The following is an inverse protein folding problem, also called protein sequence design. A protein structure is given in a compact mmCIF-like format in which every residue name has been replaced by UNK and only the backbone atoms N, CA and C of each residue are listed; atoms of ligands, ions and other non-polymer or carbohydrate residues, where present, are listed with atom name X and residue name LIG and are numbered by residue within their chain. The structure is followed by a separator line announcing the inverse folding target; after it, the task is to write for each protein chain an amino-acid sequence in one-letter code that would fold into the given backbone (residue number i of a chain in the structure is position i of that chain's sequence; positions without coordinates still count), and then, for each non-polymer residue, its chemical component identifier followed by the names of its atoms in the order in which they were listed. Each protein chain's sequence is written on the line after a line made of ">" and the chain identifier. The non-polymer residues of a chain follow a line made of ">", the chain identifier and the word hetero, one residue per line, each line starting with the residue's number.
data_IF_067240113341
#
_entry.id   IF_067240113341
#
_cell.length_a   1.000
_cell.length_b   1.000
_cell.length_c   1.000
_cell.angle_alpha   90.00
_cell.angle_beta   90.00
_cell.angle_gamma   90.00
#
_symmetry.space_group_name_H-M   'P 1'
#
loop_
_entity.id
_entity.type
_entity.pdbx_description
1 polymer ?
#
# COMPACT_ATOMS: atom_id res chain seq x y z
N UNK A 1 -11.66 -25.26 22.13
CA UNK A 1 -11.21 -24.20 22.17
C UNK A 1 -10.83 -24.26 20.60
N UNK A 2 -11.59 -24.85 19.67
CA UNK A 2 -10.93 -24.65 18.15
C UNK A 2 -10.33 -23.35 17.72
N UNK A 3 -8.94 -23.32 17.70
CA UNK A 3 -8.39 -22.16 17.17
C UNK A 3 -8.10 -22.17 15.35
N UNK A 4 -9.23 -21.71 14.86
CA UNK A 4 -9.99 -21.81 13.35
C UNK A 4 -8.30 -21.20 12.99
N UNK A 5 -7.46 -21.76 12.36
CA UNK A 5 -6.53 -21.15 11.34
C UNK A 5 -7.08 -20.46 10.66
N UNK A 6 -6.83 -19.44 10.05
CA UNK A 6 -7.94 -18.18 9.28
C UNK A 6 -7.69 -18.94 7.66
N UNK A 7 -8.44 -19.22 7.05
CA UNK A 7 -8.08 -19.88 5.66
C UNK A 7 -7.48 -19.14 5.21
N UNK A 8 -6.28 -19.90 4.48
CA UNK A 8 -4.90 -19.57 3.69
C UNK A 8 -5.55 -19.40 2.52
N UNK A 9 -5.28 -17.41 2.45
CA UNK A 9 -6.07 -16.85 0.99
C UNK A 9 -5.19 -17.62 -0.13
N UNK A 10 -5.90 -18.25 -0.88
CA UNK A 10 -4.97 -18.45 -2.24
C UNK A 10 -4.13 -17.91 -3.14
N UNK A 11 -3.31 -18.42 -3.68
CA UNK A 11 -2.23 -17.73 -4.38
C UNK A 11 -2.81 -16.69 -5.68
N UNK A 12 -4.09 -16.99 -6.28
CA UNK A 12 -4.56 -16.13 -7.60
C UNK A 12 -5.01 -14.49 -6.54
N UNK A 13 -5.05 -14.47 -5.26
CA UNK A 13 -5.61 -13.56 -4.57
C UNK A 13 -4.23 -12.27 -4.52
N UNK A 14 -3.00 -13.13 -4.69
CA UNK A 14 -1.77 -12.30 -4.60
C UNK A 14 -1.04 -12.01 -5.91
N UNK A 15 -1.27 -12.75 -7.11
CA UNK A 15 -1.13 -12.41 -8.24
C UNK A 15 -0.92 -10.80 -8.64
N UNK A 16 -0.04 -10.49 -9.36
CA UNK A 16 0.54 -8.91 -9.56
C UNK A 16 -0.56 -8.21 -10.74
N UNK A 17 -1.08 -7.09 -10.94
CA UNK A 17 -2.28 -6.92 -11.99
C UNK A 17 -1.78 -7.16 -13.38
N UNK A 18 -2.43 -7.39 -13.71
CA UNK A 18 -1.98 -8.23 -15.47
C UNK A 18 -2.83 -7.35 -16.71
N UNK A 19 -2.93 -7.45 -17.98
CA UNK A 19 -3.46 -7.15 -18.63
C UNK A 19 -3.97 -5.55 -18.39
N UNK A 20 -5.24 -4.98 -19.09
CA UNK A 20 -5.66 -3.99 -18.72
C UNK A 20 -5.47 -3.62 -17.24
N UNK A 21 -5.88 -4.52 -16.66
CA UNK A 21 -6.02 -4.01 -14.85
C UNK A 21 -4.08 -3.32 -14.77
N UNK A 22 -3.66 -4.02 -15.36
CA UNK A 22 -2.18 -3.83 -15.09
C UNK A 22 -1.72 -2.52 -15.32
N UNK A 23 -2.15 -2.09 -16.41
CA UNK A 23 -1.68 -0.96 -17.31
C UNK A 23 -2.31 -0.11 -16.61
N UNK A 24 -3.80 0.12 -16.27
CA UNK A 24 -4.31 0.91 -15.48
C UNK A 24 -3.96 1.55 -13.92
N UNK A 25 -3.41 0.08 -13.25
CA UNK A 25 -2.62 0.05 -12.05
C UNK A 25 -1.46 0.73 -12.11
N UNK A 26 -0.94 0.41 -13.50
CA UNK A 26 0.73 1.39 -13.67
C UNK A 26 0.53 2.89 -13.66
N UNK A 27 -0.36 3.28 -14.40
CA UNK A 27 -1.28 4.82 -14.68
C UNK A 27 -1.37 4.95 -13.57
N UNK A 28 -1.83 4.81 -12.85
CA UNK A 28 -2.38 5.54 -11.57
C UNK A 28 -1.03 5.86 -10.59
N UNK A 29 -0.28 4.52 -10.23
CA UNK A 29 0.59 5.06 -9.50
C UNK A 29 1.78 6.17 -10.37
N UNK A 30 2.00 6.17 -11.93
CA UNK A 30 2.59 7.26 -12.38
C UNK A 30 1.72 8.50 -12.34
N UNK A 31 0.52 8.73 -12.68
CA UNK A 31 0.09 9.89 -12.15
C UNK A 31 -0.09 10.76 -10.15
N UNK A 32 -0.26 9.46 -9.99
CA UNK A 32 0.36 9.67 -8.28
C UNK A 32 1.42 10.85 -7.95
N UNK A 33 2.38 10.06 -8.41
CA UNK A 33 3.94 10.36 -8.57
C UNK A 33 3.94 11.31 -9.16
N UNK A 34 3.66 11.93 -10.22
CA UNK A 34 3.74 12.99 -11.42
C UNK A 34 3.21 14.27 -10.01
N UNK A 35 1.90 13.34 -9.47
CA UNK A 35 1.70 14.61 -8.10
C UNK A 35 2.58 14.89 -7.03
N UNK A 36 2.93 13.90 -6.24
CA UNK A 36 4.39 14.36 -5.84
C UNK A 36 5.17 15.12 -5.96
N UNK A 37 5.89 14.44 -6.73
CA UNK A 37 6.84 15.04 -7.89
C UNK A 37 6.54 17.07 -7.95
N UNK A 38 5.66 17.07 -8.39
CA UNK A 38 4.86 18.29 -8.54
C UNK A 38 4.78 19.55 -6.76
N UNK A 39 4.67 18.29 -6.03
CA UNK A 39 4.63 19.29 -4.92
C UNK A 39 5.98 19.36 -4.05
N UNK A 40 6.96 18.75 -4.62
CA UNK A 40 7.96 18.53 -3.93
C UNK A 40 9.48 19.28 -4.62
N UNK A 41 10.11 20.18 -3.73
CA UNK A 41 10.90 21.03 -4.47
C UNK A 41 12.45 19.99 -4.44
N UNK A 42 12.56 18.80 -4.62
CA UNK A 42 13.68 17.97 -4.90
C UNK A 42 13.18 17.12 -6.15
N UNK A 43 14.61 16.56 -6.92
CA UNK A 43 14.51 15.47 -7.22
C UNK A 43 14.11 13.97 -7.01
N UNK A 44 13.14 13.52 -7.39
CA UNK A 44 12.80 12.31 -6.51
C UNK A 44 13.36 10.81 -7.05
N UNK A 45 14.62 10.45 -6.63
CA UNK A 45 15.36 9.60 -7.04
C UNK A 45 14.15 8.96 -8.45
N UNK A 46 14.51 8.04 -9.14
CA UNK A 46 13.78 6.95 -10.33
C UNK A 46 13.26 6.17 -9.76
N UNK A 47 11.90 5.92 -10.06
CA UNK A 47 11.11 4.96 -9.91
C UNK A 47 12.43 3.22 -9.92
N UNK A 48 13.03 3.17 -10.40
CA UNK A 48 13.16 2.08 -10.80
C UNK A 48 14.97 1.66 -10.78
N UNK A 49 15.59 2.41 -9.94
CA UNK A 49 17.21 1.95 -9.26
C UNK A 49 17.02 1.05 -8.00
N UNK A 50 16.71 -0.09 -8.34
CA UNK A 50 16.81 -1.32 -7.46
C UNK A 50 18.03 -2.11 -7.61
N UNK A 51 19.08 -1.43 -7.08
CA UNK A 51 20.44 -1.69 -7.05
C UNK A 51 20.70 -3.16 -6.98
N UNK A 52 19.99 -3.85 -6.04
CA UNK A 52 20.16 -4.92 -5.94
C UNK A 52 18.87 -6.05 -5.67
N UNK A 53 18.10 -6.64 -6.78
CA UNK A 53 17.02 -7.01 -6.75
C UNK A 53 16.82 -8.66 -4.99
N UNK A 54 16.09 -8.50 -4.56
CA UNK A 54 15.92 -9.12 -3.73
C UNK A 54 15.89 -10.81 -4.28
N UNK A 55 16.22 -11.64 -3.33
CA UNK A 55 16.58 -13.12 -4.01
C UNK A 55 15.36 -13.73 -4.66
N UNK A 56 14.58 -14.54 -5.59
CA UNK A 56 13.46 -14.61 -5.72
C UNK A 56 12.75 -15.38 -4.63
N UNK A 57 12.71 -16.46 -4.31
CA UNK A 57 11.93 -16.95 -2.88
C UNK A 57 11.63 -16.29 -1.68
N UNK A 58 12.93 -15.00 -1.51
CA UNK A 58 12.24 -14.17 -0.28
C UNK A 58 11.61 -13.16 -1.14
N UNK A 59 11.77 -12.69 -2.20
CA UNK A 59 11.08 -11.52 -2.68
C UNK A 59 9.23 -12.22 -2.60
N UNK A 60 9.08 -13.24 -3.22
CA UNK A 60 7.43 -13.92 -3.16
C UNK A 60 7.09 -14.33 -1.68
N UNK A 61 7.92 -14.42 -0.99
CA UNK A 61 7.71 -14.50 0.87
C UNK A 61 7.15 -13.17 1.02
N UNK A 62 7.95 -12.29 1.02
CA UNK A 62 8.05 -11.01 1.95
C UNK A 62 6.81 -10.15 0.94
N UNK A 63 6.50 -10.60 -0.39
CA UNK A 63 5.79 -9.76 -0.95
C UNK A 63 4.25 -10.52 -0.34
N UNK A 64 4.02 -11.98 -0.45
CA UNK A 64 2.91 -12.98 -0.19
C UNK A 64 2.37 -11.98 1.65
N UNK A 65 3.38 -12.06 2.31
CA UNK A 65 3.35 -11.70 3.50
C UNK A 65 2.98 -9.93 4.22
N UNK A 66 3.22 -9.40 2.55
CA UNK A 66 2.45 -7.86 2.93
C UNK A 66 1.17 -7.93 2.77
N UNK A 67 1.11 -8.85 1.75
CA UNK A 67 -0.62 -8.92 1.04
C UNK A 67 -1.29 -9.71 2.26
N UNK A 68 -0.44 -10.22 2.86
CA UNK A 68 -1.83 -10.93 4.19
C UNK A 68 -1.97 -10.22 5.06
N UNK A 69 -0.78 -9.04 5.80
CA UNK A 69 -1.35 -8.30 6.50
C UNK A 69 -1.90 -7.31 5.89
N UNK A 70 -2.31 -6.90 5.06
CA UNK A 70 -3.04 -6.22 4.08
C UNK A 70 -4.75 -6.78 4.71
N UNK A 71 -5.13 -7.76 4.05
CA UNK A 71 -5.98 -8.57 3.98
C UNK A 71 -6.20 -8.57 5.73
N UNK A 72 -5.57 -9.25 6.57
CA UNK A 72 -6.11 -9.21 7.85
C UNK A 72 -6.16 -8.04 8.79
N UNK A 73 -5.45 -7.17 8.91
CA UNK A 73 -5.47 -5.67 9.15
C UNK A 73 -7.09 -5.12 8.53
N UNK A 74 -7.26 -5.43 7.42
CA UNK A 74 -8.75 -4.45 6.34
C UNK A 74 -9.94 -5.82 7.53
N UNK A 75 -9.80 -6.77 7.61
CA UNK A 75 -10.30 -7.65 7.94
C UNK A 75 -10.91 -7.48 9.62
N UNK A 76 -9.66 -7.04 10.46
CA UNK A 76 -9.91 -6.80 11.82
C UNK A 76 -11.18 -5.35 11.78
N UNK A 77 -10.68 -4.23 10.61
CA UNK A 77 -11.45 -2.89 10.81
C UNK A 77 -13.00 -3.67 10.60
N UNK A 78 -13.41 -4.29 9.84
CA UNK A 78 -14.57 -4.72 9.46
C UNK A 78 -15.11 -5.35 10.02
N UNK A 79 -14.66 -6.12 11.04
CA UNK A 79 -15.37 -7.15 12.14
C UNK A 79 -15.50 -6.33 13.26
N UNK A 80 -14.89 -5.39 13.59
CA UNK A 80 -14.64 -4.52 15.21
C UNK A 80 -15.73 -2.98 15.14
N UNK A 81 -16.27 -2.66 13.46
CA UNK A 81 -17.00 -1.81 13.61
C UNK A 81 -17.07 -0.82 14.24
N UNK A 82 -15.62 -0.11 14.74
CA UNK A 82 -15.14 1.12 15.31
C UNK A 82 -15.25 2.39 13.84
N UNK A 83 -16.84 2.60 13.63
CA UNK A 83 -17.01 3.90 12.93
C UNK A 83 -15.86 5.01 13.62
N UNK A 84 -14.82 5.15 12.56
CA UNK A 84 -13.85 6.31 12.69
C UNK A 84 -14.37 7.77 12.52
N UNK A 85 -15.31 8.08 13.54
CA UNK A 85 -16.52 9.44 13.15
C UNK A 85 -15.01 10.51 13.59
N UNK A 86 -14.39 10.70 12.29
CA UNK A 86 -13.07 11.64 12.45
C UNK A 86 -12.63 12.29 11.21
N UNK A 87 -12.66 13.42 10.76
CA UNK A 87 -12.18 14.39 9.81
C UNK A 87 -10.48 13.89 9.62
N UNK A 88 -10.32 12.88 9.02
CA UNK A 88 -8.53 12.45 9.05
C UNK A 88 -8.22 11.27 8.46
N UNK A 89 -8.41 11.44 7.37
CA UNK A 89 -8.51 10.12 6.33
C UNK A 89 -6.85 9.39 6.59
N UNK A 90 -5.84 9.89 6.24
CA UNK A 90 -4.47 9.27 6.22
C UNK A 90 -4.38 8.91 8.09
N UNK A 91 -4.96 9.71 9.04
CA UNK A 91 -4.41 8.94 9.88
C UNK A 91 -5.21 7.87 10.35
N UNK A 92 -6.74 7.89 9.73
CA UNK A 92 -6.96 6.27 10.46
C UNK A 92 -6.62 5.43 9.58
N UNK A 93 -5.99 5.43 8.12
CA UNK A 93 -5.45 4.71 7.52
C UNK A 93 -4.18 4.14 8.25
N UNK A 94 -3.74 4.88 8.96
CA UNK A 94 -2.28 4.04 9.79
C UNK A 94 -2.80 3.28 11.03
N UNK A 95 -3.91 3.93 11.49
CA UNK A 95 -4.64 2.80 12.68
C UNK A 95 -4.88 1.65 12.14
N UNK A 96 -5.90 1.75 10.94
CA UNK A 96 -6.02 0.23 10.27
C UNK A 96 -4.75 -0.43 10.09
N UNK A 97 -3.95 0.03 9.71
CA UNK A 97 -2.44 -0.79 9.18
C UNK A 97 -1.09 -0.71 9.73
N UNK A 98 -1.25 -1.02 10.85
CA UNK A 98 0.07 -0.54 11.73
C UNK A 98 1.01 -1.80 11.42
N UNK A 99 0.79 -3.10 11.63
CA UNK A 99 1.63 -3.66 11.28
C UNK A 99 1.83 -3.86 9.89
N UNK A 100 1.06 -3.85 8.93
CA UNK A 100 1.46 -3.42 7.38
C UNK A 100 2.35 -2.38 7.06
N UNK A 101 2.06 -0.76 7.96
CA UNK A 101 3.09 -0.37 7.78
C UNK A 101 4.54 -0.19 8.44
N UNK A 102 4.27 -1.32 9.53
CA UNK A 102 5.69 -1.36 10.13
C UNK A 102 6.53 -2.50 9.33
N UNK A 103 5.58 -3.42 8.75
CA UNK A 103 6.80 -4.11 7.99
C UNK A 103 7.19 -3.57 6.62
N UNK A 104 6.59 -2.44 6.12
CA UNK A 104 7.40 -1.65 4.76
C UNK A 104 8.09 -0.59 5.35
N UNK A 105 8.27 -0.45 6.77
CA UNK A 105 9.67 0.42 7.03
C UNK A 105 10.45 -0.76 7.26
N UNK A 106 10.52 -1.71 7.74
CA UNK A 106 11.13 -2.64 8.07
C UNK A 106 12.01 -3.36 6.63
N UNK A 107 11.30 -3.22 5.06
CA UNK A 107 11.61 -3.66 4.14
C UNK A 107 12.54 -2.16 2.90
N UNK A 108 11.87 -1.03 3.92
CA UNK A 108 12.93 0.20 3.57
C UNK A 108 13.52 0.70 4.67
N UNK A 109 14.46 0.16 5.24
CA UNK A 109 15.39 0.41 6.42
C UNK A 109 16.20 2.05 6.14
N UNK A 110 16.31 2.80 7.01
CA UNK A 110 17.45 4.10 6.55
C UNK A 110 18.58 3.21 7.49
N UNK A 111 19.16 4.39 7.10
CA UNK A 111 20.68 4.84 8.19
C UNK A 111 20.37 4.99 9.22
N UNK A 112 21.79 5.21 9.96
CA UNK A 112 21.65 6.43 11.78
C UNK A 112 21.50 7.86 10.90
N UNK A 113 22.03 8.42 9.37
CA UNK A 113 22.08 9.07 9.16
C UNK A 113 20.62 10.01 8.14
N UNK A 114 19.13 8.70 8.29
CA UNK A 114 18.43 9.30 7.94
C UNK A 114 18.01 8.89 6.32
N UNK A 115 19.40 8.87 5.93
CA UNK A 115 18.78 8.07 4.22
C UNK A 115 18.59 6.70 4.20
N UNK A 116 17.97 5.61 3.13
CA UNK A 116 17.68 4.77 2.99
C UNK A 116 18.85 3.66 3.13
N UNK A 117 18.60 2.70 3.66
CA UNK A 117 20.02 1.77 3.83
C UNK A 117 19.21 0.84 2.71
N UNK A 118 20.29 1.63 1.26
CA UNK A 118 20.56 0.37 0.01
C UNK A 118 20.98 -0.60 0.22
N UNK A 119 21.41 -0.97 0.83
CA UNK A 119 22.34 -2.63 1.10
C UNK A 119 21.18 -3.38 1.60
N UNK A 120 20.50 -2.89 2.65
CA UNK A 120 19.20 -3.64 3.39
C UNK A 120 17.72 -3.67 2.82
N UNK A 121 17.59 -2.65 2.01
CA UNK A 121 16.17 -2.36 1.48
C UNK A 121 15.94 -3.49 0.56
N UNK A 122 14.59 -3.95 0.48
CA UNK A 122 13.32 -4.88 -0.31
C UNK A 122 12.43 -3.78 -1.02
N UNK A 123 13.65 -2.86 -1.74
CA UNK A 123 12.59 -2.06 -2.66
C UNK A 123 11.81 -2.84 -3.59
N UNK A 124 11.94 -3.31 -4.41
CA UNK A 124 11.29 -4.05 -5.40
C UNK A 124 10.24 -4.84 -5.21
N UNK A 125 10.19 -5.22 -3.77
CA UNK A 125 9.27 -5.99 -3.34
C UNK A 125 8.34 -4.79 -2.73
N UNK A 126 8.25 -3.58 -2.20
CA UNK A 126 7.70 -2.93 -2.19
C UNK A 126 7.04 -1.84 -3.25
N UNK A 127 7.72 -2.42 -4.44
CA UNK A 127 7.05 -1.69 -5.35
C UNK A 127 6.38 -2.52 -6.00
N UNK A 128 6.32 -3.78 -6.26
CA UNK A 128 5.07 -4.69 -6.14
C UNK A 128 4.22 -4.99 -6.34
N UNK A 129 4.61 -4.77 -4.24
CA UNK A 129 3.31 -4.21 -3.29
C UNK A 129 2.48 -3.16 -3.25
N UNK A 130 3.23 -2.38 -3.78
CA UNK A 130 2.40 -0.95 -4.46
C UNK A 130 1.54 -1.21 -5.57
N UNK A 131 1.87 -1.89 -6.72
CA UNK A 131 1.48 -2.08 -7.90
C UNK A 131 0.13 -3.23 -7.77
N UNK A 132 0.09 -3.90 -6.61
CA UNK A 132 -0.75 -4.75 -6.47
C UNK A 132 -2.19 -4.12 -5.49
N UNK A 133 -1.33 -2.94 -4.99
CA UNK A 133 -2.56 -2.04 -4.16
C UNK A 133 -3.01 -1.37 -5.04
N UNK A 134 -2.80 -0.66 -6.19
CA UNK A 134 -2.89 -0.05 -7.36
C UNK A 134 -4.13 -0.47 -8.30
N UNK A 135 -3.56 -2.06 -8.29
CA UNK A 135 -4.25 -3.23 -8.81
C UNK A 135 -5.51 -3.41 -8.63
N UNK A 136 -5.61 -3.78 -6.90
CA UNK A 136 -6.41 -3.87 -6.15
C UNK A 136 -7.81 -2.47 -5.86
N UNK A 137 -7.73 -1.46 -5.73
CA UNK A 137 -7.95 -0.02 -5.89
C UNK A 137 -8.60 -0.24 -7.48
N UNK A 138 -7.89 -0.69 -9.04
CA UNK A 138 -8.71 -0.35 -9.56
C UNK A 138 -10.10 -1.49 -9.89
N UNK A 139 -9.82 -2.63 -8.96
CA UNK A 139 -11.08 -3.87 -9.04
C UNK A 139 -12.21 -3.03 -8.17
N UNK A 140 -11.83 -2.14 -7.14
CA UNK A 140 -12.89 -1.88 -6.52
C UNK A 140 -13.79 -0.74 -6.61
N UNK A 141 -13.06 0.15 -7.75
CA UNK A 141 -13.58 1.54 -8.42
C UNK A 141 -14.62 0.68 -9.46
N UNK A 142 -14.08 -0.68 -10.43
CA UNK A 142 -14.38 -1.53 -10.97
C UNK A 142 -16.17 -2.24 -10.92
N UNK A 143 -15.89 -2.57 -9.48
CA UNK A 143 -17.39 -3.15 -9.06
C UNK A 143 -18.50 -2.53 -8.78
N UNK A 144 -19.29 -3.06 -9.14
CA UNK A 144 -20.81 -2.43 -9.32
C UNK A 144 -21.78 -3.67 -8.06
N UNK A 145 -21.28 -3.48 -6.92
CA UNK A 145 -22.61 -4.44 -5.72
C UNK A 145 -23.64 -3.93 -5.86
N UNK A 146 -24.43 -4.64 -5.78
CA UNK A 146 -26.47 -4.43 -6.05
C UNK A 146 -26.77 -4.15 -4.79
N UNK A 147 -26.17 -4.66 -3.74
CA UNK A 147 -26.90 -4.40 -2.28
C UNK A 147 -25.64 -2.92 -1.44
N UNK A 148 -26.51 -2.37 -0.86
CA UNK A 148 -26.67 -0.75 -0.31
C UNK A 148 -25.46 -0.76 0.71
N UNK A 149 -25.30 -1.86 1.71
CA UNK A 149 -24.50 -2.25 2.58
C UNK A 149 -22.80 -2.93 1.85
N UNK A 150 -23.41 -3.64 1.00
CA UNK A 150 -21.79 -4.00 0.50
C UNK A 150 -21.13 -2.23 -0.55
N UNK A 151 -22.33 -1.82 -1.27
CA UNK A 151 -21.46 -0.61 -1.77
C UNK A 151 -20.79 -0.11 -0.50
N UNK A 152 -21.59 0.34 0.76
CA UNK A 152 -21.07 1.40 1.53
C UNK A 152 -19.37 0.35 2.16
N UNK A 153 -19.33 -0.87 2.43
CA UNK A 153 -18.28 -1.69 2.25
C UNK A 153 -17.25 -1.55 1.59
N UNK A 154 -17.48 -1.38 0.45
CA UNK A 154 -16.16 -1.29 -1.29
C UNK A 154 -16.10 -0.31 -1.04
N UNK A 155 -17.06 1.12 -0.84
CA UNK A 155 -16.43 2.47 -0.89
C UNK A 155 -15.28 2.79 0.70
N UNK A 156 -15.69 2.01 1.45
CA UNK A 156 -14.94 2.12 2.94
C UNK A 156 -13.28 1.65 2.28
N UNK A 157 -12.97 0.24 1.47
CA UNK A 157 -12.18 -0.42 1.10
C UNK A 157 -11.79 0.66 0.38
N UNK A 158 -12.36 0.99 -0.45
CA UNK A 158 -11.76 1.88 -1.57
C UNK A 158 -10.73 3.31 -1.26
N UNK A 159 -11.34 3.70 0.04
CA UNK A 159 -10.81 5.07 0.16
C UNK A 159 -9.44 4.58 1.30
N UNK A 160 -9.38 3.29 1.96
CA UNK A 160 -8.61 3.22 2.85
C UNK A 160 -7.82 2.56 2.14
N UNK A 161 -7.86 1.79 1.06
CA UNK A 161 -6.96 1.57 -0.03
C UNK A 161 -6.00 2.55 -0.58
N UNK A 162 -7.06 3.21 -1.40
CA UNK A 162 -6.42 4.74 -1.78
C UNK A 162 -5.40 5.48 -1.53
N UNK A 163 -5.79 5.75 0.66
CA UNK A 163 -4.77 6.47 1.01
C UNK A 163 -3.86 5.36 1.47
N UNK A 164 -4.01 4.21 1.42
CA UNK A 164 -2.37 3.45 1.73
C UNK A 164 -1.88 3.17 0.63
N UNK A 165 -2.26 3.23 -0.60
CA UNK A 165 -1.26 3.51 -1.76
C UNK A 165 -0.08 4.79 -1.27
N UNK A 166 -0.97 5.79 -0.66
CA UNK A 166 0.16 7.03 -0.86
C UNK A 166 1.13 6.82 0.49
N UNK A 167 0.67 6.17 1.49
CA UNK A 167 1.51 5.67 2.71
C UNK A 167 2.72 5.50 2.16
N UNK A 168 2.41 4.16 1.28
CA UNK A 168 3.37 3.29 0.65
C UNK A 168 4.22 3.74 -0.35
N UNK A 169 3.50 4.79 -1.00
CA UNK A 169 4.55 5.36 -1.92
C UNK A 169 5.08 6.36 -1.07
N UNK A 170 4.84 6.88 -0.33
CA UNK A 170 5.75 8.05 0.83
C UNK A 170 6.58 7.49 1.11
N UNK A 171 6.70 6.50 1.44
CA UNK A 171 7.69 5.77 2.08
C UNK A 171 8.74 4.80 1.37
N UNK A 172 8.01 5.00 0.38
CA UNK A 172 9.02 4.45 -1.12
C UNK A 172 10.15 5.99 -1.45
N UNK A 173 9.49 6.49 -1.61
CA UNK A 173 10.06 7.64 -2.33
C UNK A 173 10.69 8.57 -1.29
N UNK A 174 10.82 8.02 0.34
CA UNK A 174 11.28 8.65 1.14
C UNK A 174 11.14 9.95 1.30
N UNK A 175 9.92 10.46 1.41
CA UNK A 175 9.14 11.70 1.92
C UNK A 175 9.09 11.89 3.09
N UNK A 176 9.44 13.31 3.63
CA UNK A 176 9.68 14.02 5.10
C UNK A 176 8.14 14.61 5.76
N UNK A 177 7.89 14.33 6.60
CA UNK A 177 6.67 14.40 7.21
C UNK A 177 6.19 15.72 7.23
N UNK A 178 7.16 16.98 6.79
CA UNK A 178 6.87 18.42 6.23
C UNK A 178 6.42 18.18 4.54
N UNK A 179 6.88 17.57 3.87
CA UNK A 179 6.69 17.13 2.34
C UNK A 179 5.43 16.10 2.55
N UNK A 180 5.16 15.43 3.27
CA UNK A 180 3.47 14.51 3.47
C UNK A 180 2.28 15.73 3.55
N UNK A 181 3.08 16.76 4.66
CA UNK A 181 1.85 17.59 5.14
C UNK A 181 1.23 18.70 4.02
N UNK A 182 2.52 19.34 3.17
CA UNK A 182 2.24 19.78 1.95
C UNK A 182 1.56 19.08 1.25
N UNK A 183 1.69 17.79 0.63
CA UNK A 183 0.74 17.41 -0.53
C UNK A 183 -1.02 17.11 0.26
N UNK A 184 -1.13 16.58 1.43
CA UNK A 184 -2.50 16.55 2.20
C UNK A 184 -2.95 17.56 2.28
N UNK A 185 -2.48 19.16 2.60
CA UNK A 185 -3.01 20.65 2.66
C UNK A 185 -3.71 21.07 1.16
N UNK A 186 -3.30 20.01 -0.02
CA UNK A 186 -4.05 20.41 -0.98
C UNK A 186 -5.48 20.41 -1.87
#
# INVERSE_FOLDING_TARGET
>A
MSEEAPPTRTDASYALPSGDRGVAARTLIEERLRGVRRSVDRDLAPVDVVLRPTRSESRTHLFEEACELYWTELGWEEETGEEAVGSGGAELTEMVFPGLLAFMDALLPRNTNGEPDRDREHRDVAHDFLLWLAGRLVELRSARPEALEERARMRRQEATTDELIDLVAYRLYGLTSEEVERIQER
#
